data_IF_802546224261
#
_entry.id   IF_802546224261
#
_cell.length_a   1.000
_cell.length_b   1.000
_cell.length_c   1.000
_cell.angle_alpha   90.00
_cell.angle_beta   90.00
_cell.angle_gamma   90.00
#
_symmetry.space_group_name_H-M   'P 1'
#
loop_
_entity.id
_entity.type
_entity.pdbx_description
1 polymer ?
#
# COMPACT_ATOMS: atom_id res chain seq x y z
N UNK A 1 8.52 -37.15 -33.55
CA UNK A 1 8.84 -35.75 -33.86
C UNK A 1 9.83 -35.35 -33.33
N UNK A 2 10.73 -34.75 -33.82
CA UNK A 2 11.91 -33.16 -32.82
C UNK A 2 11.25 -32.45 -32.97
N UNK A 3 11.52 -31.48 -31.81
CA UNK A 3 10.54 -29.59 -31.97
C UNK A 3 11.69 -29.34 -31.87
N UNK A 4 11.60 -27.81 -32.34
CA UNK A 4 12.94 -26.80 -32.40
C UNK A 4 13.00 -26.57 -30.97
N UNK A 5 12.25 -25.93 -30.03
CA UNK A 5 12.07 -25.99 -29.00
C UNK A 5 11.86 -26.49 -27.60
N UNK A 6 10.49 -27.23 -27.84
CA UNK A 6 9.99 -28.22 -26.78
C UNK A 6 10.80 -28.87 -26.31
N UNK A 7 11.24 -29.32 -25.36
CA UNK A 7 12.10 -30.12 -24.43
C UNK A 7 13.82 -29.63 -24.13
N UNK A 8 14.22 -28.45 -25.10
CA UNK A 8 15.22 -27.99 -24.90
C UNK A 8 15.67 -26.99 -23.96
N UNK A 9 16.82 -27.06 -23.38
CA UNK A 9 17.19 -25.91 -22.28
C UNK A 9 17.52 -24.71 -23.14
N UNK A 10 16.52 -23.92 -23.45
CA UNK A 10 17.32 -22.73 -24.05
C UNK A 10 17.17 -21.01 -23.07
N UNK A 11 17.68 -20.28 -23.96
CA UNK A 11 17.71 -18.83 -22.91
C UNK A 11 16.16 -18.27 -22.10
N UNK A 12 16.65 -17.88 -21.23
CA UNK A 12 15.11 -17.14 -21.03
C UNK A 12 14.77 -16.02 -21.39
N UNK A 13 14.33 -15.33 -21.94
CA UNK A 13 13.63 -14.34 -22.40
C UNK A 13 14.15 -12.76 -21.68
N UNK A 14 14.03 -13.22 -20.55
CA UNK A 14 13.91 -11.99 -19.61
C UNK A 14 15.36 -11.97 -18.51
N UNK A 15 16.53 -13.08 -18.92
CA UNK A 15 17.20 -13.53 -18.28
C UNK A 15 18.49 -11.97 -17.98
N UNK A 16 18.79 -11.59 -19.13
CA UNK A 16 19.61 -10.66 -19.65
C UNK A 16 19.58 -9.34 -18.60
N UNK A 17 18.51 -8.81 -18.80
CA UNK A 17 18.25 -7.70 -17.60
C UNK A 17 18.08 -8.10 -16.53
N UNK A 18 17.53 -9.66 -15.92
CA UNK A 18 17.74 -9.69 -13.98
C UNK A 18 19.13 -9.80 -13.71
N UNK A 19 19.98 -10.33 -14.71
CA UNK A 19 21.36 -11.01 -14.39
C UNK A 19 22.16 -9.32 -14.01
N UNK A 20 22.11 -8.15 -15.26
CA UNK A 20 22.45 -7.05 -15.20
C UNK A 20 22.23 -6.08 -14.06
N UNK A 21 20.91 -6.29 -14.09
CA UNK A 21 20.63 -5.19 -13.06
C UNK A 21 19.11 -4.16 -13.66
N UNK A 22 18.89 -4.60 -15.18
CA UNK A 22 18.55 -3.25 -16.02
C UNK A 22 17.31 -3.66 -16.07
N UNK A 23 16.63 -4.90 -15.66
CA UNK A 23 14.98 -5.25 -15.46
C UNK A 23 14.28 -4.24 -14.37
N UNK A 24 13.53 -3.51 -15.21
CA UNK A 24 12.70 -2.58 -13.77
C UNK A 24 11.95 -3.19 -13.57
N UNK A 25 11.32 -2.46 -11.97
CA UNK A 25 10.67 -3.20 -11.27
C UNK A 25 9.72 -2.09 -10.71
N UNK A 26 8.48 -2.09 -10.13
CA UNK A 26 7.56 -1.30 -9.47
C UNK A 26 8.25 -0.27 -8.98
N UNK A 27 9.16 -0.44 -8.09
CA UNK A 27 9.94 0.67 -7.06
C UNK A 27 10.94 1.60 -8.27
N UNK A 28 11.28 0.94 -9.16
CA UNK A 28 12.30 1.78 -10.08
C UNK A 28 11.72 2.85 -10.68
N UNK A 29 10.58 2.86 -10.58
CA UNK A 29 9.92 3.59 -11.44
C UNK A 29 9.87 5.09 -11.00
N UNK A 30 10.39 6.11 -11.77
CA UNK A 30 10.36 7.46 -11.18
C UNK A 30 9.67 8.74 -12.21
N UNK A 31 8.94 9.17 -11.86
CA UNK A 31 8.14 10.22 -12.85
C UNK A 31 7.98 11.17 -12.21
N UNK A 32 7.64 12.42 -13.08
CA UNK A 32 7.03 13.60 -12.77
C UNK A 32 6.03 13.93 -11.79
N UNK A 33 5.70 14.57 -10.16
CA UNK A 33 4.55 14.36 -9.62
C UNK A 33 3.94 13.33 -8.53
N UNK A 34 5.26 12.55 -8.34
CA UNK A 34 5.18 10.45 -8.15
C UNK A 34 5.27 11.53 -6.73
N UNK A 35 4.09 10.86 -5.62
CA UNK A 35 3.57 10.81 -4.77
C UNK A 35 4.21 9.17 -3.63
N UNK A 36 4.45 10.03 -2.30
CA UNK A 36 4.67 8.56 -1.49
C UNK A 36 2.86 8.56 -0.53
N UNK A 37 2.51 7.07 -0.74
CA UNK A 37 1.53 6.84 0.02
C UNK A 37 2.16 5.77 1.23
N UNK A 38 1.99 6.03 2.84
CA UNK A 38 2.15 5.38 4.27
C UNK A 38 1.01 4.72 4.67
N UNK A 39 0.78 3.54 4.78
CA UNK A 39 -0.41 2.82 5.34
C UNK A 39 0.13 2.96 6.81
N UNK A 40 -1.30 3.14 7.75
CA UNK A 40 -0.66 3.01 8.72
C UNK A 40 -1.82 1.88 9.82
N UNK A 41 -0.94 1.13 10.04
CA UNK A 41 -1.59 -0.62 10.05
C UNK A 41 -1.76 -0.52 11.76
N UNK A 42 -3.24 -1.91 12.17
CA UNK A 42 -3.50 -1.71 13.39
C UNK A 42 -2.63 -2.92 14.20
N UNK A 43 -2.34 -2.82 15.13
CA UNK A 43 -1.46 -3.49 16.00
C UNK A 43 -2.39 -4.35 17.22
N UNK A 44 -3.48 -4.14 17.04
CA UNK A 44 -4.67 -5.06 17.03
C UNK A 44 -4.56 -6.30 16.54
N UNK A 45 -5.36 -7.25 16.81
CA UNK A 45 -5.16 -8.81 16.42
C UNK A 45 -6.84 -8.28 16.45
N UNK A 46 -7.92 -7.77 17.15
CA UNK A 46 -9.22 -7.74 16.46
C UNK A 46 -9.50 -6.25 17.58
N UNK A 47 -10.14 -5.20 17.06
CA UNK A 47 -10.85 -4.16 17.71
C UNK A 47 -11.91 -3.31 16.95
N UNK A 48 -12.84 -2.17 17.84
CA UNK A 48 -13.68 -1.90 17.15
C UNK A 48 -12.33 -0.70 17.11
N UNK A 49 -12.75 0.63 15.91
CA UNK A 49 -12.00 1.92 15.30
C UNK A 49 -13.43 2.79 16.58
N UNK A 50 -12.40 2.96 17.38
CA UNK A 50 -13.82 4.22 18.03
C UNK A 50 -13.34 5.72 17.27
N UNK A 51 -12.41 6.02 17.31
CA UNK A 51 -11.96 7.12 16.42
C UNK A 51 -10.72 7.23 15.86
N UNK A 52 -10.45 7.98 14.68
CA UNK A 52 -9.35 8.59 13.89
C UNK A 52 -9.25 9.89 14.00
N UNK A 53 -8.19 10.33 14.21
CA UNK A 53 -7.98 11.70 14.62
C UNK A 53 -6.57 12.00 13.47
N UNK A 54 -7.00 12.43 12.51
CA UNK A 54 -6.24 13.30 11.58
C UNK A 54 -5.46 14.46 11.51
N UNK A 55 -5.88 15.46 12.31
CA UNK A 55 -5.62 16.91 12.72
C UNK A 55 -4.67 17.37 12.37
N UNK A 56 -3.60 16.37 12.95
CA UNK A 56 -2.36 16.86 13.15
C UNK A 56 -1.61 16.37 11.79
N UNK A 57 -2.52 15.84 11.18
CA UNK A 57 -1.22 15.17 9.97
C UNK A 57 -1.70 15.63 8.74
N UNK A 58 -2.49 16.44 8.92
CA UNK A 58 -3.28 17.07 7.65
C UNK A 58 -2.96 18.48 7.21
N UNK A 59 -2.22 19.08 8.50
CA UNK A 59 -1.51 20.60 8.79
C UNK A 59 -0.15 20.46 8.38
N UNK A 60 0.44 19.45 8.11
CA UNK A 60 1.91 18.94 7.51
C UNK A 60 1.91 19.50 5.54
N UNK A 61 2.76 20.30 5.69
CA UNK A 61 3.31 20.85 4.72
C UNK A 61 3.78 19.58 3.42
N UNK A 62 2.97 19.38 2.48
CA UNK A 62 3.40 18.35 1.58
C UNK A 62 2.45 17.05 1.58
N UNK A 63 1.47 17.19 2.34
CA UNK A 63 0.57 16.17 2.70
C UNK A 63 -0.69 16.33 1.74
N UNK A 64 -0.90 15.95 1.16
CA UNK A 64 -1.87 16.09 -0.06
C UNK A 64 -3.20 15.24 0.58
N UNK A 65 -2.88 14.22 0.85
CA UNK A 65 -4.56 13.43 1.30
C UNK A 65 -4.64 12.36 2.25
N UNK A 66 -5.01 12.51 3.48
CA UNK A 66 -5.40 11.35 4.36
C UNK A 66 -6.93 10.64 3.99
N UNK A 67 -6.58 9.11 3.83
CA UNK A 67 -7.76 8.41 3.21
C UNK A 67 -8.29 7.50 4.48
N UNK A 68 -9.11 7.46 4.77
CA UNK A 68 -9.86 6.29 5.93
C UNK A 68 -11.09 5.46 5.53
N UNK A 69 -11.01 4.61 6.47
CA UNK A 69 -12.27 3.78 6.06
C UNK A 69 -13.59 3.51 5.24
N UNK A 70 -13.82 5.46 5.75
CA UNK A 70 -14.76 6.06 5.48
C UNK A 70 -14.71 6.47 4.29
N UNK A 71 -13.91 6.57 3.69
CA UNK A 71 -13.52 7.32 1.73
C UNK A 71 -13.52 6.26 1.19
N UNK A 72 -13.43 4.66 1.60
CA UNK A 72 -13.20 3.89 0.90
C UNK A 72 -13.79 2.38 0.99
N UNK A 73 -15.07 2.48 1.60
CA UNK A 73 -16.29 1.41 1.97
C UNK A 73 -16.35 0.73 1.36
N UNK A 74 -16.25 0.23 -0.25
CA UNK A 74 -16.63 -0.96 -0.73
C UNK A 74 -15.29 -1.93 -0.58
N UNK A 75 -16.43 -3.06 -0.68
CA UNK A 75 -15.79 -4.66 -0.34
C UNK A 75 -14.61 -4.96 -1.63
N UNK A 76 -14.06 -5.96 -1.83
CA UNK A 76 -12.91 -6.11 -2.46
C UNK A 76 -13.67 -7.45 -2.98
N UNK A 77 -13.90 -7.59 -4.04
CA UNK A 77 -14.96 -8.84 -4.69
C UNK A 77 -14.10 -9.64 -5.52
N UNK A 78 -13.16 -10.70 -4.22
CA UNK A 78 -12.27 -11.71 -5.29
C UNK A 78 -12.99 -12.99 -4.72
N UNK A 79 -13.11 -13.63 -3.61
CA UNK A 79 -14.01 -14.62 -3.45
C UNK A 79 -15.40 -14.39 -2.52
N UNK A 80 -15.36 -14.04 -1.55
CA UNK A 80 -16.28 -13.62 -0.72
C UNK A 80 -17.14 -12.11 -0.29
N UNK A 81 -15.90 -11.23 -0.58
CA UNK A 81 -16.58 -9.86 -0.66
C UNK A 81 -16.80 -9.26 0.66
N UNK A 82 -15.76 -9.67 1.48
CA UNK A 82 -16.20 -9.53 2.59
C UNK A 82 -14.86 -8.99 3.60
N UNK A 83 -14.06 -8.11 2.51
CA UNK A 83 -12.87 -7.16 3.10
C UNK A 83 -12.83 -5.77 2.53
N UNK A 84 -12.99 -4.67 3.06
CA UNK A 84 -12.30 -3.71 2.82
C UNK A 84 -11.11 -3.35 2.43
N UNK A 85 -10.57 -2.52 1.49
CA UNK A 85 -9.07 -2.08 1.27
C UNK A 85 -8.52 -1.34 2.54
N UNK A 86 -9.60 -0.64 3.10
CA UNK A 86 -8.65 -0.05 4.23
C UNK A 86 -10.27 0.12 5.82
N UNK A 87 -9.43 -0.78 6.76
CA UNK A 87 -10.99 -1.10 7.93
C UNK A 87 -12.21 -0.18 7.74
N UNK A 88 -13.49 -0.82 8.36
CA UNK A 88 -14.62 0.33 8.16
C UNK A 88 -14.94 -0.30 9.47
N UNK A 89 -15.50 0.14 10.61
CA UNK A 89 -15.98 0.03 11.91
C UNK A 89 -14.64 -0.88 13.17
N UNK A 90 -13.90 -1.71 12.33
CA UNK A 90 -12.96 -2.14 12.97
C UNK A 90 -12.47 -2.83 12.59
N UNK A 91 -11.23 -3.34 13.01
CA UNK A 91 -9.80 -4.25 12.83
C UNK A 91 -10.03 -5.42 13.09
N UNK A 92 -9.33 -6.86 12.44
CA UNK A 92 -10.15 -8.41 12.20
C UNK A 92 -8.40 -8.71 12.53
N UNK A 93 -7.44 -8.29 12.34
CA UNK A 93 -6.25 -8.93 12.19
C UNK A 93 -4.97 -7.71 12.62
N UNK A 94 -3.92 -8.39 13.60
CA UNK A 94 -2.47 -7.42 13.14
C UNK A 94 -2.16 -6.80 11.45
N UNK A 95 -1.75 -5.91 11.42
CA UNK A 95 -1.14 -5.39 10.15
C UNK A 95 -2.78 -4.92 9.29
N UNK A 96 -3.70 -4.90 9.79
CA UNK A 96 -5.06 -4.24 9.08
C UNK A 96 -4.88 -2.84 8.75
N UNK A 97 -5.02 -2.48 7.62
CA UNK A 97 -5.13 -1.05 7.45
C UNK A 97 -6.11 -0.10 7.89
N UNK A 98 -5.26 0.68 8.54
CA UNK A 98 -7.03 2.11 8.92
C UNK A 98 -6.49 2.99 8.28
N UNK A 99 -5.51 3.66 7.98
CA UNK A 99 -5.47 5.04 7.47
C UNK A 99 -4.59 5.06 6.34
N UNK A 100 -4.01 5.51 5.11
CA UNK A 100 -2.98 5.77 4.24
C UNK A 100 -2.79 7.57 3.95
N UNK A 101 -1.72 7.62 4.18
CA UNK A 101 -1.29 9.50 4.06
C UNK A 101 -0.60 9.00 2.83
N UNK A 102 -0.92 10.27 2.18
CA UNK A 102 -0.39 10.59 0.81
C UNK A 102 0.50 11.88 0.87
N UNK A 103 1.63 12.31 0.40
CA UNK A 103 2.45 12.93 0.34
C UNK A 103 3.64 12.92 -0.31
N UNK A 104 4.04 13.89 -0.34
CA UNK A 104 5.23 14.78 -2.02
C UNK A 104 6.66 13.32 -1.73
N UNK A 105 7.27 13.23 -0.38
CA UNK A 105 8.09 12.58 0.04
C UNK A 105 7.93 11.06 0.89
N UNK A 106 8.30 9.88 1.22
CA UNK A 106 8.41 9.05 1.95
C UNK A 106 8.81 9.81 3.57
N UNK A 107 9.50 10.73 3.61
CA UNK A 107 9.63 11.47 5.11
C UNK A 107 8.70 11.80 5.79
N UNK A 108 8.11 12.87 4.87
CA UNK A 108 6.67 13.40 5.04
C UNK A 108 5.49 12.61 5.52
N UNK A 109 5.54 11.62 4.44
CA UNK A 109 4.46 10.39 4.56
C UNK A 109 4.79 10.08 5.91
N UNK A 110 5.68 9.66 6.05
CA UNK A 110 6.17 8.55 7.31
C UNK A 110 6.18 9.24 8.41
N UNK A 111 6.26 10.54 9.16
CA UNK A 111 5.96 11.74 9.99
C UNK A 111 4.82 11.74 10.04
N UNK A 112 4.04 12.09 9.47
CA UNK A 112 2.46 12.53 8.39
C UNK A 112 1.92 11.28 9.96
N UNK A 113 1.97 10.24 9.07
CA UNK A 113 1.63 8.83 9.92
C UNK A 113 1.69 8.72 11.10
N UNK A 114 2.70 9.06 11.69
CA UNK A 114 2.87 9.13 12.80
C UNK A 114 2.51 10.27 14.38
N UNK A 115 1.61 10.69 13.69
CA UNK A 115 0.72 11.98 13.92
C UNK A 115 -1.06 11.29 14.03
N UNK A 116 -0.72 10.66 13.26
CA UNK A 116 -2.59 9.94 13.34
C UNK A 116 -2.82 8.80 14.39
N UNK A 117 -3.81 9.52 15.18
CA UNK A 117 -3.86 8.87 16.24
C UNK A 117 -5.55 8.38 15.95
N UNK A 118 -5.39 6.88 16.26
CA UNK A 118 -6.17 5.91 16.40
C UNK A 118 -6.22 5.23 17.51
N UNK A 119 -7.93 5.50 18.32
CA UNK A 119 -8.81 4.85 18.87
C UNK A 119 -9.51 3.96 18.82
N UNK A 120 -9.25 2.81 19.62
CA UNK A 120 -9.84 1.33 19.75
C UNK A 120 -10.76 1.29 20.87
#
# INVERSE_FOLDING_TARGET
MKFNTVGKNIMRPDGFEKVTGEAQFTPDFKFAGLLTAKIIRSSHAHARIKKIDISAAEKIAGVKKIVTGADCAQKIELITGDQSPIAVEKVRFVGEPVAVVIADDEEIAAYAASLVKIEY
#
